data_IF_665239313107
#
_entry.id   IF_665239313107
#
_cell.length_a   1.000
_cell.length_b   1.000
_cell.length_c   1.000
_cell.angle_alpha   90.00
_cell.angle_beta   90.00
_cell.angle_gamma   90.00
#
_symmetry.space_group_name_H-M   'P 1'
#
loop_
_entity.id
_entity.type
_entity.pdbx_description
1 polymer ?
#
# COMPACT_ATOMS: atom_id res chain seq x y z
N UNK A 1 23.19 2.09 -12.23
CA UNK A 1 22.58 1.84 -10.64
C UNK A 1 21.25 2.56 -10.80
N UNK A 2 20.07 1.65 -10.52
CA UNK A 2 18.82 2.65 -11.08
C UNK A 2 18.57 3.40 -9.47
N UNK A 3 18.14 4.34 -9.78
CA UNK A 3 17.12 5.17 -7.97
C UNK A 3 16.24 4.30 -7.70
N UNK A 4 15.97 4.22 -6.42
CA UNK A 4 15.07 3.88 -5.80
C UNK A 4 14.33 5.01 -5.11
N UNK A 5 13.60 5.93 -5.84
CA UNK A 5 13.02 6.85 -5.48
C UNK A 5 11.84 6.67 -3.96
N UNK A 6 11.64 7.17 -2.87
CA UNK A 6 10.66 6.87 -1.96
C UNK A 6 9.69 8.63 -1.79
N UNK A 7 8.51 8.06 -1.80
CA UNK A 7 7.83 9.46 -1.67
C UNK A 7 8.01 9.76 0.13
N UNK A 8 7.49 11.05 0.44
CA UNK A 8 7.83 11.81 1.43
C UNK A 8 7.11 11.03 2.99
N UNK A 9 6.29 9.93 2.55
CA UNK A 9 5.60 9.34 3.78
C UNK A 9 5.57 8.01 4.39
N UNK A 10 6.76 7.43 4.20
CA UNK A 10 7.38 5.82 3.54
C UNK A 10 8.25 5.23 4.38
N UNK A 11 7.90 4.38 5.47
CA UNK A 11 8.95 3.71 5.97
C UNK A 11 10.05 2.87 5.20
N UNK A 12 11.26 2.84 5.70
CA UNK A 12 12.52 2.62 5.14
C UNK A 12 12.18 1.02 4.87
N UNK A 13 12.60 1.05 3.37
CA UNK A 13 12.80 -0.57 2.65
C UNK A 13 13.37 -1.28 3.74
N UNK A 14 13.23 -2.86 3.59
CA UNK A 14 14.44 -3.79 3.79
C UNK A 14 15.31 -4.05 3.03
N UNK A 15 16.34 -4.43 3.31
CA UNK A 15 17.51 -4.81 2.05
C UNK A 15 16.79 -5.90 0.89
N UNK A 16 16.76 -6.76 1.09
CA UNK A 16 15.39 -7.68 0.40
C UNK A 16 15.03 -7.37 -0.57
N UNK A 17 13.92 -5.86 -0.31
CA UNK A 17 12.84 -5.19 -0.88
C UNK A 17 13.90 -4.15 -1.77
N UNK A 18 14.43 -3.63 -1.84
CA UNK A 18 15.69 -2.93 -2.39
C UNK A 18 16.53 -3.31 -3.61
N UNK A 19 17.18 -4.81 -3.11
CA UNK A 19 17.74 -5.86 -3.94
C UNK A 19 16.48 -5.99 -5.13
N UNK A 20 16.08 -6.82 -4.83
CA UNK A 20 14.40 -7.18 -5.65
C UNK A 20 14.12 -6.22 -6.90
N UNK A 21 13.48 -5.48 -6.14
CA UNK A 21 13.36 -3.85 -7.08
C UNK A 21 14.25 -3.19 -7.85
N UNK A 22 15.36 -3.45 -7.51
CA UNK A 22 16.57 -2.97 -8.09
C UNK A 22 17.12 -3.68 -9.29
N UNK A 23 16.98 -5.20 -9.18
CA UNK A 23 17.26 -6.25 -10.12
C UNK A 23 15.77 -5.74 -11.06
N UNK A 24 14.99 -5.93 -10.45
CA UNK A 24 13.46 -5.99 -11.73
C UNK A 24 14.09 -5.22 -12.60
N UNK A 25 14.61 -4.01 -12.25
CA UNK A 25 14.15 -2.23 -12.96
C UNK A 25 15.57 -1.92 -14.06
N UNK A 26 16.67 -2.79 -13.58
CA UNK A 26 18.09 -2.89 -14.22
C UNK A 26 17.71 -4.13 -15.70
N UNK A 27 16.71 -5.15 -15.06
CA UNK A 27 16.68 -6.51 -15.98
C UNK A 27 16.05 -5.49 -17.42
N UNK A 28 14.86 -4.67 -17.11
CA UNK A 28 14.05 -4.08 -18.05
C UNK A 28 14.92 -2.44 -18.63
N UNK A 29 15.87 -1.95 -18.25
CA UNK A 29 16.35 -1.06 -18.07
C UNK A 29 15.82 0.41 -17.59
N UNK A 30 15.17 0.25 -16.74
CA UNK A 30 14.65 1.64 -15.89
C UNK A 30 16.26 2.07 -15.06
N UNK A 31 15.66 3.36 -15.13
CA UNK A 31 17.11 4.45 -14.41
C UNK A 31 16.36 4.39 -12.77
N UNK A 32 15.03 4.83 -12.85
CA UNK A 32 14.46 5.05 -11.76
C UNK A 32 13.28 4.17 -11.47
N UNK A 33 12.82 3.32 -10.37
CA UNK A 33 11.56 3.43 -9.62
C UNK A 33 10.83 4.32 -9.03
N UNK A 34 9.75 4.77 -8.61
CA UNK A 34 9.09 5.40 -7.61
C UNK A 34 8.19 4.58 -6.38
N UNK A 35 8.59 4.44 -5.43
CA UNK A 35 7.78 3.72 -4.38
C UNK A 35 6.92 4.84 -3.53
N UNK A 36 5.73 4.55 -4.00
CA UNK A 36 4.55 5.29 -3.07
C UNK A 36 4.01 5.34 -2.64
N UNK A 37 4.11 4.01 -1.50
CA UNK A 37 3.35 3.40 -0.17
C UNK A 37 4.39 2.20 0.26
N UNK A 38 4.21 2.17 1.88
CA UNK A 38 4.55 1.44 2.61
C UNK A 38 4.16 0.89 3.56
N UNK A 39 4.25 0.60 4.60
CA UNK A 39 3.58 0.65 6.14
C UNK A 39 3.08 1.86 6.01
N UNK A 40 2.04 1.38 6.78
CA UNK A 40 0.79 2.69 7.44
C UNK A 40 0.47 2.22 8.54
N UNK A 41 1.35 3.62 9.64
CA UNK A 41 0.76 2.91 11.24
C UNK A 41 -1.00 3.29 11.18
N UNK A 42 -1.28 2.90 12.07
CA UNK A 42 -3.23 2.86 12.54
C UNK A 42 -3.21 4.33 12.44
N UNK A 43 -3.16 5.27 12.84
CA UNK A 43 -3.11 7.00 12.44
C UNK A 43 -3.40 7.14 11.33
N UNK A 44 -2.07 7.04 10.74
CA UNK A 44 -2.06 7.57 9.30
C UNK A 44 -3.04 7.04 8.43
N UNK A 45 -3.09 5.61 8.23
CA UNK A 45 -4.39 5.09 7.87
C UNK A 45 -5.49 5.35 8.53
N UNK A 46 -6.44 6.03 9.38
CA UNK A 46 -6.83 7.04 9.93
C UNK A 46 -7.23 8.19 9.33
N UNK A 47 -6.03 9.23 9.42
CA UNK A 47 -6.47 10.29 9.06
C UNK A 47 -6.43 10.76 7.13
N UNK A 48 -5.79 9.64 6.45
CA UNK A 48 -5.53 9.44 4.92
C UNK A 48 -7.59 9.01 4.94
N UNK A 49 -7.85 7.86 5.58
CA UNK A 49 -9.79 7.71 5.80
C UNK A 49 -10.07 8.96 5.64
N UNK A 50 -9.97 9.45 7.10
CA UNK A 50 -11.34 10.85 7.08
C UNK A 50 -10.96 11.74 5.76
N UNK A 51 -9.71 11.85 5.57
CA UNK A 51 -9.37 12.63 4.25
C UNK A 51 -10.50 12.03 3.35
N UNK A 52 -9.67 11.17 3.06
CA UNK A 52 -11.19 10.93 1.53
C UNK A 52 -12.44 10.95 1.87
N UNK A 53 -12.81 11.04 3.45
CA UNK A 53 -14.58 11.01 3.55
C UNK A 53 -14.59 12.47 3.04
N UNK A 54 -13.63 13.17 3.85
CA UNK A 54 -13.91 15.03 3.64
C UNK A 54 -13.92 15.03 2.17
N UNK A 55 -13.28 15.12 1.44
CA UNK A 55 -12.93 15.19 -0.11
C UNK A 55 -13.87 14.41 -0.93
N UNK A 56 -14.96 13.51 -0.35
CA UNK A 56 -15.96 12.79 -1.09
C UNK A 56 -15.87 12.08 -1.57
N UNK A 57 -14.32 11.57 -1.23
CA UNK A 57 -13.70 10.22 -2.45
C UNK A 57 -14.62 9.11 -2.10
N UNK A 58 -15.06 8.63 -3.11
CA UNK A 58 -15.95 7.01 -3.18
C UNK A 58 -14.51 5.60 -3.13
N UNK A 59 -13.79 5.51 -2.49
CA UNK A 59 -13.09 4.49 -1.88
C UNK A 59 -13.79 3.64 -1.66
N UNK A 60 -13.81 1.87 -2.41
CA UNK A 60 -14.86 0.85 -1.73
C UNK A 60 -13.65 0.18 -0.91
N UNK A 61 -14.03 0.38 0.27
CA UNK A 61 -13.22 -0.50 1.43
C UNK A 61 -13.74 -2.16 1.58
N UNK A 62 -13.13 -2.64 1.96
CA UNK A 62 -13.50 -4.13 2.29
C UNK A 62 -14.41 -4.09 3.89
N UNK A 63 -15.35 -5.04 4.54
CA UNK A 63 -15.88 -5.06 5.53
C UNK A 63 -15.27 -3.92 6.56
N UNK A 64 -13.68 -4.68 7.37
CA UNK A 64 -13.11 -3.49 8.47
C UNK A 64 -13.18 -2.41 8.13
N UNK A 65 -12.65 -2.22 6.55
CA UNK A 65 -12.36 -0.62 6.33
C UNK A 65 -14.04 -0.07 6.41
N UNK A 66 -14.92 -0.36 5.85
CA UNK A 66 -16.04 0.00 6.04
C UNK A 66 -16.76 0.41 7.34
N UNK A 67 -16.50 -0.28 8.30
CA UNK A 67 -16.98 -0.26 9.67
C UNK A 67 -16.40 1.09 10.32
N UNK A 68 -14.84 1.57 10.17
CA UNK A 68 -13.96 2.47 10.28
C UNK A 68 -14.59 3.74 9.68
N UNK A 69 -15.00 3.37 8.31
CA UNK A 69 -15.79 4.63 7.93
C UNK A 69 -17.39 4.89 8.38
N UNK A 70 -17.40 4.37 8.77
CA UNK A 70 -19.03 4.53 8.70
C UNK A 70 -19.37 4.97 10.38
N UNK A 71 -17.75 4.93 11.36
CA UNK A 71 -17.46 5.23 12.33
C UNK A 71 -17.35 7.04 12.56
N UNK A 72 -16.74 6.77 11.15
CA UNK A 72 -16.01 8.66 11.04
C UNK A 72 -17.09 9.09 10.92
N UNK A 73 -18.19 9.01 9.65
CA UNK A 73 -19.23 9.56 9.19
C UNK A 73 -19.86 9.86 10.81
N UNK A 74 -20.13 8.56 11.35
CA UNK A 74 -21.51 8.83 12.36
C UNK A 74 -20.57 10.15 13.36
N UNK A 75 -19.69 10.25 13.65
CA UNK A 75 -18.74 11.29 14.97
C UNK A 75 -19.25 12.95 14.31
N UNK A 76 -18.93 12.52 12.78
CA UNK A 76 -18.70 13.69 11.97
C UNK A 76 -20.15 14.74 11.90
N UNK A 77 -21.29 13.45 11.75
CA UNK A 77 -22.84 13.84 11.99
C UNK A 77 -23.05 14.50 13.26
N UNK A 78 -22.48 13.86 14.34
CA UNK A 78 -22.74 14.50 15.42
C UNK A 78 -21.76 16.04 15.73
N UNK A 79 -21.02 16.32 14.86
CA UNK A 79 -20.03 17.51 14.59
C UNK A 79 -18.94 17.79 16.66
N UNK A 80 -18.61 16.46 16.06
CA UNK A 80 -17.36 15.48 17.00
C UNK A 80 -16.36 16.81 16.50
N UNK A 81 -15.14 16.84 16.75
CA UNK A 81 -13.74 17.82 16.67
C UNK A 81 -12.86 16.80 15.66
N UNK A 82 -12.11 17.29 14.77
CA UNK A 82 -11.47 16.00 14.19
C UNK A 82 -10.15 15.27 13.99
N UNK A 83 -9.49 15.78 15.73
CA UNK A 83 -8.60 14.89 16.30
C UNK A 83 -9.53 13.58 16.63
N UNK A 84 -10.60 13.95 17.47
CA UNK A 84 -11.46 13.08 18.18
C UNK A 84 -11.69 11.91 17.18
N UNK A 85 -12.21 12.37 16.14
CA UNK A 85 -12.60 11.31 14.95
C UNK A 85 -11.12 10.28 14.77
N UNK A 86 -10.22 10.59 14.16
CA UNK A 86 -8.65 10.26 14.19
C UNK A 86 -8.55 9.24 15.05
N UNK A 87 -8.30 9.80 16.46
CA UNK A 87 -8.77 8.80 17.52
C UNK A 87 -9.27 7.74 17.28
N UNK A 88 -10.78 8.26 18.00
CA UNK A 88 -11.39 6.96 17.15
C UNK A 88 -11.41 6.00 16.60
N UNK A 89 -11.32 6.80 15.37
CA UNK A 89 -10.66 5.76 13.74
C UNK A 89 -9.30 4.93 14.08
N UNK A 90 -8.74 5.34 14.79
CA UNK A 90 -7.44 4.61 15.30
C UNK A 90 -7.82 3.33 15.92
N UNK A 91 -8.14 3.38 17.15
CA UNK A 91 -8.40 2.56 18.07
C UNK A 91 -9.12 1.65 17.36
N UNK A 92 -10.15 1.95 16.61
CA UNK A 92 -11.12 0.79 15.83
C UNK A 92 -10.53 0.01 15.10
N UNK A 93 -9.40 0.73 14.29
CA UNK A 93 -7.93 0.16 13.28
C UNK A 93 -7.41 -1.22 14.36
N UNK A 94 -6.97 -0.42 15.01
CA UNK A 94 -6.40 -0.90 16.25
C UNK A 94 -6.90 -2.19 16.33
N UNK A 95 -8.29 -2.25 17.38
CA UNK A 95 -9.42 -3.22 17.73
C UNK A 95 -9.20 -4.00 16.45
N UNK A 96 -9.60 -4.02 15.25
CA UNK A 96 -9.95 -4.83 13.80
C UNK A 96 -8.37 -5.60 13.53
N UNK A 97 -7.23 -5.16 13.77
CA UNK A 97 -6.43 -5.85 13.39
C UNK A 97 -6.15 -6.81 14.79
N UNK A 98 -6.07 -6.62 15.45
CA UNK A 98 -6.16 -7.55 17.00
C UNK A 98 -6.88 -8.74 16.96
N UNK A 99 -8.08 -8.52 15.81
CA UNK A 99 -9.29 -9.18 15.48
C UNK A 99 -8.86 -10.50 14.43
N UNK A 100 -7.27 -10.00 13.88
CA UNK A 100 -6.87 -10.61 12.65
C UNK A 100 -7.61 -9.93 11.34
N UNK A 101 -8.60 -8.15 11.40
CA UNK A 101 -9.20 -8.25 10.42
C UNK A 101 -7.84 -6.81 10.28
N UNK A 102 -7.29 -6.89 8.61
CA UNK A 102 -7.04 -5.85 8.30
C UNK A 102 -7.71 -4.66 7.60
N UNK A 103 -7.65 -3.27 7.98
CA UNK A 103 -8.12 -2.34 7.26
C UNK A 103 -7.89 -1.88 5.68
N UNK A 104 -6.59 -1.95 5.72
CA UNK A 104 -5.92 -1.91 4.56
C UNK A 104 -4.70 -2.97 4.53
N UNK A 105 -4.14 -2.88 3.24
CA UNK A 105 -2.76 -4.14 2.79
C UNK A 105 -1.67 -3.30 3.63
N UNK A 106 -1.40 -2.08 3.39
CA UNK A 106 -0.49 -1.21 4.13
C UNK A 106 -1.00 -0.87 6.03
N UNK A 107 -1.53 -1.85 6.43
CA UNK A 107 -1.40 -1.78 7.68
C UNK A 107 -1.30 -2.90 8.45
N UNK A 108 -0.23 -3.29 8.44
CA UNK A 108 0.68 -3.95 8.96
C UNK A 108 1.42 -3.54 10.82
N UNK A 109 1.81 -4.65 11.59
CA UNK A 109 2.36 -4.11 12.62
C UNK A 109 3.89 -3.90 12.09
N UNK A 110 5.07 -2.90 12.99
CA UNK A 110 6.28 -3.14 12.46
C UNK A 110 6.92 -4.47 12.61
N UNK A 111 6.90 -5.41 13.16
CA UNK A 111 7.50 -6.86 13.22
C UNK A 111 6.62 -7.37 11.67
N UNK A 112 5.47 -7.45 11.57
CA UNK A 112 4.93 -8.07 10.24
C UNK A 112 5.68 -7.28 8.97
N UNK A 113 6.22 -5.94 9.00
CA UNK A 113 6.47 -5.35 8.20
C UNK A 113 8.04 -5.49 8.05
N UNK A 114 8.88 -5.70 8.84
CA UNK A 114 10.20 -6.54 8.78
C UNK A 114 10.27 -7.65 8.35
N UNK A 115 9.39 -9.11 8.76
CA UNK A 115 9.31 -9.70 8.24
C UNK A 115 8.57 -9.82 6.48
N UNK A 116 8.13 -8.97 6.07
CA UNK A 116 7.29 -8.87 4.99
C UNK A 116 6.87 -7.79 4.26
N UNK A 117 7.81 -7.11 3.64
CA UNK A 117 7.65 -5.52 3.28
C UNK A 117 6.23 -5.10 2.24
N UNK A 118 5.20 -4.56 2.74
CA UNK A 118 4.25 -3.95 1.68
C UNK A 118 4.30 -3.18 0.77
N UNK A 119 4.51 -2.65 -0.25
CA UNK A 119 4.86 -1.43 -0.96
C UNK A 119 3.96 -1.44 -2.32
N UNK A 120 3.44 -0.02 -2.85
CA UNK A 120 3.17 0.10 -3.98
C UNK A 120 4.14 1.10 -4.44
N UNK A 121 4.44 0.70 -6.07
CA UNK A 121 5.31 0.92 -6.86
C UNK A 121 4.14 1.73 -7.79
N UNK A 122 4.69 3.12 -8.33
CA UNK A 122 4.04 3.74 -9.20
C UNK A 122 4.52 3.24 -10.75
N UNK A 123 3.42 3.19 -11.38
CA UNK A 123 3.83 2.49 -12.64
C UNK A 123 3.79 2.88 -13.94
N UNK A 124 2.77 4.57 -13.52
CA UNK A 124 2.86 5.71 -14.16
C UNK A 124 3.93 6.65 -14.56
N UNK A 125 4.77 6.47 -14.02
CA UNK A 125 6.52 6.92 -13.69
C UNK A 125 6.86 6.44 -14.40
N UNK A 126 6.92 5.51 -15.14
CA UNK A 126 7.82 4.07 -15.92
C UNK A 126 7.30 4.57 -17.47
N UNK A 127 7.41 3.92 -18.63
CA UNK A 127 7.65 4.40 -19.46
C UNK A 127 6.82 2.77 -20.12
N UNK A 128 5.86 3.04 -20.98
CA UNK A 128 4.86 2.38 -21.04
C UNK A 128 5.39 0.74 -21.60
N UNK A 129 6.23 1.05 -21.96
CA UNK A 129 6.71 -0.26 -23.17
C UNK A 129 8.03 -1.19 -22.08
N UNK A 130 8.12 -0.61 -20.41
CA UNK A 130 9.01 -1.46 -19.65
C UNK A 130 7.62 -1.60 -18.30
N UNK A 131 6.42 -1.17 -18.35
CA UNK A 131 5.32 -1.62 -17.37
C UNK A 131 4.99 -2.88 -17.27
N UNK A 132 5.13 -3.34 -18.21
CA UNK A 132 4.31 -5.15 -18.00
C UNK A 132 6.16 -5.89 -18.00
N UNK A 133 6.87 -5.56 -18.31
CA UNK A 133 8.36 -6.47 -18.66
C UNK A 133 8.71 -5.96 -17.04
N UNK A 134 8.72 -4.87 -16.29
CA UNK A 134 8.99 -4.92 -14.67
C UNK A 134 7.82 -5.71 -13.91
N UNK A 135 6.97 -5.67 -14.08
CA UNK A 135 6.04 -6.57 -13.50
C UNK A 135 6.22 -7.82 -13.61
N UNK A 136 7.17 -8.43 -15.03
CA UNK A 136 7.02 -9.90 -15.06
C UNK A 136 8.27 -10.35 -14.32
N UNK A 137 9.24 -9.43 -14.09
CA UNK A 137 10.39 -9.83 -13.23
C UNK A 137 10.58 -9.72 -12.35
N UNK A 138 9.43 -8.83 -11.24
CA UNK A 138 9.03 -8.91 -10.16
C UNK A 138 8.16 -10.10 -9.61
N UNK A 139 7.69 -10.45 -10.36
CA UNK A 139 6.90 -11.81 -10.09
C UNK A 139 7.44 -13.02 -10.46
N UNK A 140 8.82 -12.99 -11.03
CA UNK A 140 9.59 -13.85 -11.10
C UNK A 140 10.48 -13.80 -10.20
N UNK A 141 10.57 -13.27 -8.95
CA UNK A 141 11.45 -13.29 -7.96
C UNK A 141 10.79 -14.27 -6.54
N UNK A 142 11.06 -14.97 -6.33
CA UNK A 142 10.61 -15.84 -4.99
C UNK A 142 10.46 -15.52 -3.49
N UNK A 143 10.85 -14.14 -3.27
CA UNK A 143 10.70 -12.83 -2.46
C UNK A 143 9.08 -12.28 -2.39
N UNK A 144 8.90 -12.14 -3.81
CA UNK A 144 7.70 -11.95 -4.24
C UNK A 144 6.51 -13.07 -4.40
N UNK A 145 5.80 -13.09 -2.83
CA UNK A 145 4.85 -13.82 -2.40
C UNK A 145 3.13 -12.82 -2.55
N UNK A 146 3.21 -11.75 -3.02
CA UNK A 146 2.25 -11.06 -3.27
C UNK A 146 2.03 -10.14 -4.52
N UNK A 147 0.72 -10.26 -5.45
CA UNK A 147 0.68 -9.16 -6.82
C UNK A 147 -0.19 -8.85 -6.72
N UNK A 148 -0.68 -7.78 -6.49
CA UNK A 148 -1.36 -6.86 -7.19
C UNK A 148 -1.54 -5.81 -7.93
N UNK A 149 -2.13 -5.84 -9.38
CA UNK A 149 -1.75 -4.56 -10.51
C UNK A 149 -2.53 -4.27 -11.67
N UNK A 150 -2.87 -3.41 -12.06
CA UNK A 150 -3.49 -3.37 -12.91
C UNK A 150 -3.33 -3.36 -14.10
N UNK A 151 -2.73 -3.60 -14.78
CA UNK A 151 -1.52 -3.84 -15.75
C UNK A 151 -2.23 -4.71 -17.13
N UNK A 152 -2.05 -6.12 -16.85
CA UNK A 152 -2.04 -6.91 -17.51
C UNK A 152 -3.28 -8.59 -16.72
N UNK A 153 -3.71 -9.16 -17.29
CA UNK A 153 -4.71 -10.56 -16.84
C UNK A 153 -3.74 -11.66 -17.03
N UNK A 154 -2.74 -11.57 -17.74
CA UNK A 154 -2.15 -12.41 -17.90
C UNK A 154 -1.05 -12.97 -16.82
N UNK A 155 -1.34 -12.35 -15.74
CA UNK A 155 0.00 -12.18 -14.25
C UNK A 155 -1.32 -12.23 -13.23
N UNK A 156 -0.87 -13.49 -12.51
CA UNK A 156 -1.80 -13.62 -11.57
C UNK A 156 -1.86 -12.32 -10.62
N UNK A 157 -2.79 -11.67 -9.50
CA UNK A 157 -2.95 -10.69 -8.52
C UNK A 157 -3.33 -9.73 -10.07
N UNK A 158 -4.12 -9.40 -10.48
CA UNK A 158 -5.12 -8.56 -11.54
C UNK A 158 -6.25 -7.90 -9.97
N UNK A 159 -5.68 -6.75 -10.02
CA UNK A 159 -7.13 -5.73 -9.20
C UNK A 159 -7.16 -4.71 -10.19
N UNK A 160 -8.58 -4.19 -10.88
CA UNK A 160 -8.91 -2.65 -11.75
C UNK A 160 -8.96 -1.59 -11.38
N UNK A 161 -9.32 -1.61 -9.75
CA UNK A 161 -9.17 -0.64 -9.07
C UNK A 161 -7.69 -0.26 -8.18
N UNK A 162 -6.87 -0.69 -8.59
CA UNK A 162 -5.37 -0.26 -7.83
C UNK A 162 -4.90 0.69 -8.65
N UNK A 163 -4.30 1.92 -7.94
CA UNK A 163 -3.41 2.79 -8.65
C UNK A 163 -2.11 3.01 -8.67
N UNK A 164 -1.55 1.55 -8.30
CA UNK A 164 -0.02 1.55 -8.07
C UNK A 164 0.13 0.64 -8.95
N UNK A 165 1.63 -0.27 -8.40
CA UNK A 165 1.14 -1.85 -8.61
C UNK A 165 1.87 -2.11 -6.68
N UNK A 166 0.87 -3.11 -6.16
CA UNK A 166 1.42 -3.74 -5.04
C UNK A 166 2.05 -4.91 -4.92
N UNK A 167 3.29 -4.96 -4.07
CA UNK A 167 3.85 -5.64 -3.79
C UNK A 167 4.11 -6.41 -2.57
N UNK A 168 4.08 -7.74 -1.86
CA UNK A 168 4.02 -8.30 -0.45
C UNK A 168 5.82 -8.98 -1.10
N UNK A 169 6.60 -8.39 -0.25
CA UNK A 169 8.15 -8.79 -0.24
C UNK A 169 8.61 -9.34 0.81
N UNK A 170 9.09 -10.95 1.05
CA UNK A 170 9.33 -11.31 1.98
C UNK A 170 10.80 -11.08 2.20
N UNK A 171 11.42 -10.86 3.57
CA UNK A 171 12.96 -10.25 3.73
C UNK A 171 13.51 -11.51 4.32
N UNK A 172 14.67 -11.73 3.92
CA UNK A 172 15.77 -12.76 4.23
C UNK A 172 16.23 -12.38 6.03
#
# INVERSE_FOLDING_TARGET
MVQIRITASVKKLGETSIEVLTEAAEAVGLDSITVTSTQRPARAQAEAMLTNIENNRHIRYKWAGQQVCDLARTMRGCKEAREDIIEAMTAKIEQLAAQGSRVSKHCVSDAEYEECNVIDVSYRDMPEDKQVPFLRQMVAKPEVIKVIQPLTRDIAGFDMGEPALHFEIEQA
#
